data_IF_506824440034
#
_entry.id   IF_506824440034
#
_cell.length_a   1.000
_cell.length_b   1.000
_cell.length_c   1.000
_cell.angle_alpha   90.00
_cell.angle_beta   90.00
_cell.angle_gamma   90.00
#
_symmetry.space_group_name_H-M   'P 1'
#
loop_
_entity.id
_entity.type
_entity.pdbx_description
1 polymer ?
#
# COMPACT_ATOMS: atom_id res chain seq x y z
N UNK A 1 7.40 18.84 -7.68
CA UNK A 1 7.51 20.27 -7.51
C UNK A 1 8.80 20.19 -6.57
N UNK A 2 10.12 20.80 -6.64
CA UNK A 2 11.03 20.69 -5.52
C UNK A 2 10.96 21.65 -4.51
N UNK A 3 9.98 21.49 -3.15
CA UNK A 3 9.93 22.31 -2.49
C UNK A 3 9.52 21.40 -1.01
N UNK A 4 9.93 20.04 -0.59
CA UNK A 4 9.46 19.46 0.98
C UNK A 4 10.44 18.81 1.60
N UNK A 5 11.91 19.19 1.65
CA UNK A 5 13.11 18.86 2.30
C UNK A 5 12.75 19.76 3.91
N UNK A 6 13.12 19.00 4.63
CA UNK A 6 12.96 19.38 6.25
C UNK A 6 14.16 20.08 6.47
N UNK A 7 14.22 21.13 6.97
CA UNK A 7 15.36 22.15 7.26
C UNK A 7 16.57 20.98 8.39
N UNK A 8 17.69 20.52 8.50
CA UNK A 8 18.23 19.92 9.20
C UNK A 8 18.93 20.08 10.45
N UNK A 9 18.62 19.95 11.34
CA UNK A 9 19.02 20.08 12.62
C UNK A 9 19.73 18.91 12.95
N UNK A 10 21.12 19.70 13.58
CA UNK A 10 22.00 18.71 14.11
C UNK A 10 22.91 17.37 13.60
N UNK A 11 24.14 17.79 13.30
CA UNK A 11 25.49 16.94 13.30
C UNK A 11 25.55 15.51 13.43
N UNK A 12 24.98 14.97 12.32
CA UNK A 12 24.57 13.66 11.74
C UNK A 12 25.24 13.50 10.57
N UNK A 13 26.33 13.28 10.00
CA UNK A 13 26.27 13.28 8.41
C UNK A 13 25.39 13.01 7.74
N UNK A 14 24.26 13.58 6.47
CA UNK A 14 23.25 13.12 6.45
C UNK A 14 23.47 11.99 5.44
N UNK A 15 23.36 10.76 5.98
CA UNK A 15 22.65 9.50 5.41
C UNK A 15 22.00 9.74 3.98
N UNK A 16 21.81 9.69 2.87
CA UNK A 16 20.21 9.60 2.08
C UNK A 16 20.22 8.44 1.28
N UNK A 17 19.29 7.95 1.08
CA UNK A 17 18.46 6.39 0.19
C UNK A 17 18.52 7.43 -1.71
N UNK A 18 18.82 6.60 -2.63
CA UNK A 18 18.48 6.60 -3.87
C UNK A 18 17.97 5.32 -4.17
N UNK A 19 16.68 5.35 -4.51
CA UNK A 19 16.16 4.38 -5.26
C UNK A 19 16.46 3.98 -6.32
N UNK A 20 16.90 2.83 -6.61
CA UNK A 20 17.59 2.79 -8.34
C UNK A 20 16.36 1.41 -8.51
N UNK A 21 16.88 1.28 -10.04
CA UNK A 21 16.25 0.05 -11.08
C UNK A 21 14.94 -0.42 -10.32
N UNK A 22 13.88 0.76 -10.92
CA UNK A 22 12.42 0.64 -10.67
C UNK A 22 11.54 -0.17 -12.07
N UNK A 23 12.64 -1.32 -13.04
CA UNK A 23 11.94 -1.49 -14.04
C UNK A 23 10.74 -2.21 -13.59
N UNK A 24 10.87 -2.98 -12.35
CA UNK A 24 9.88 -4.17 -12.55
C UNK A 24 9.28 -3.36 -11.40
N UNK A 25 8.52 -2.16 -11.03
CA UNK A 25 7.55 -1.82 -9.95
C UNK A 25 6.07 -1.99 -9.83
N UNK A 26 6.02 -1.58 -11.42
CA UNK A 26 4.46 -2.28 -11.88
C UNK A 26 4.11 -2.95 -12.85
N UNK A 27 3.94 -4.42 -12.11
CA UNK A 27 3.50 -5.65 -12.67
C UNK A 27 1.93 -5.21 -13.20
N UNK A 28 1.58 -6.30 -14.09
CA UNK A 28 0.12 -6.31 -14.55
C UNK A 28 -0.70 -6.93 -12.55
N UNK A 29 -1.97 -6.30 -12.33
CA UNK A 29 -1.97 -6.60 -11.42
C UNK A 29 -3.07 -8.03 -11.54
N UNK A 30 -2.23 -8.55 -12.36
CA UNK A 30 -2.73 -9.96 -12.47
C UNK A 30 -1.80 -10.92 -12.04
N UNK A 31 -0.40 -10.49 -11.53
CA UNK A 31 0.47 -11.10 -11.25
C UNK A 31 1.36 -10.30 -9.84
N UNK A 32 0.25 -10.21 -9.15
CA UNK A 32 0.43 -9.54 -7.70
C UNK A 32 1.04 -10.96 -6.61
N UNK A 33 0.97 -11.91 -7.31
CA UNK A 33 1.47 -13.24 -6.46
C UNK A 33 3.08 -13.19 -6.94
N UNK A 34 3.72 -12.68 -7.91
CA UNK A 34 4.75 -11.87 -7.91
C UNK A 34 5.55 -11.32 -7.02
N UNK A 35 4.41 -10.14 -6.12
CA UNK A 35 4.85 -9.10 -5.17
C UNK A 35 6.08 -9.51 -4.15
N UNK A 36 7.66 -8.96 -4.00
CA UNK A 36 8.08 -9.12 -2.92
C UNK A 36 8.86 -8.11 -2.34
N UNK A 37 9.02 -8.25 -1.06
CA UNK A 37 9.30 -6.65 -0.83
C UNK A 37 10.37 -6.83 0.12
N UNK A 38 11.96 -6.66 -0.08
CA UNK A 38 12.85 -7.07 0.68
C UNK A 38 12.89 -6.66 2.18
N UNK A 39 12.37 -5.37 1.66
CA UNK A 39 12.51 -4.39 3.00
C UNK A 39 11.63 -5.08 4.10
N UNK A 40 10.45 -6.19 4.42
CA UNK A 40 9.68 -6.29 4.70
C UNK A 40 10.01 -6.56 6.36
N UNK A 41 11.24 -7.23 6.25
CA UNK A 41 11.61 -7.85 7.95
C UNK A 41 12.94 -6.79 8.17
N UNK A 42 13.13 -5.86 7.66
CA UNK A 42 14.15 -4.87 8.45
C UNK A 42 13.17 -3.93 9.82
N UNK A 43 14.19 -3.99 10.35
CA UNK A 43 13.84 -3.25 12.23
C UNK A 43 12.82 -1.69 11.84
N UNK A 44 13.35 -1.53 10.72
CA UNK A 44 13.34 0.10 9.87
C UNK A 44 11.64 0.06 9.64
N UNK A 45 11.17 -0.77 9.03
CA UNK A 45 10.04 -1.15 8.70
C UNK A 45 8.57 -1.37 9.64
N UNK A 46 9.10 -1.86 10.74
CA UNK A 46 8.16 -1.82 11.54
C UNK A 46 8.32 -0.48 12.36
N UNK A 47 8.82 0.56 11.92
CA UNK A 47 8.76 2.04 12.95
C UNK A 47 7.50 3.11 12.10
N UNK A 48 6.97 3.80 13.27
CA UNK A 48 5.74 4.34 12.57
C UNK A 48 6.36 5.20 11.69
N UNK A 49 5.37 6.00 10.92
CA UNK A 49 5.53 7.07 10.10
C UNK A 49 6.04 8.18 11.02
N UNK A 50 7.26 9.08 10.41
CA UNK A 50 7.24 10.84 11.13
C UNK A 50 5.78 11.18 10.71
N UNK A 51 5.82 12.53 11.28
CA UNK A 51 4.54 13.40 10.71
C UNK A 51 4.48 14.13 9.06
N UNK A 52 5.82 14.48 9.13
CA UNK A 52 6.78 14.86 7.78
C UNK A 52 5.91 13.68 6.25
N UNK A 53 6.22 12.14 6.38
CA UNK A 53 5.62 11.47 5.79
C UNK A 53 4.62 10.87 5.43
N UNK A 54 3.58 11.33 6.81
CA UNK A 54 2.06 11.15 6.77
C UNK A 54 1.81 12.51 5.64
N UNK A 55 2.26 13.27 5.74
CA UNK A 55 1.05 14.05 5.20
C UNK A 55 2.10 14.56 3.68
N UNK A 56 3.26 14.00 3.67
CA UNK A 56 3.70 13.52 1.96
C UNK A 56 2.64 12.39 1.69
N UNK A 57 2.26 11.37 2.09
CA UNK A 57 1.81 10.55 1.86
C UNK A 57 0.10 10.33 1.20
N UNK A 58 -0.08 11.66 2.49
CA UNK A 58 -1.66 12.11 2.28
C UNK A 58 -1.77 12.99 1.07
N UNK A 59 -0.80 13.89 0.32
CA UNK A 59 -0.67 14.38 -0.82
C UNK A 59 -0.17 13.77 -2.04
N UNK A 60 -0.67 12.67 -1.65
CA UNK A 60 -0.39 11.63 -3.29
C UNK A 60 -1.70 11.92 -3.84
N UNK A 61 -1.48 11.73 -5.26
CA UNK A 61 -2.92 11.42 -6.17
C UNK A 61 -2.66 10.21 -7.06
N UNK A 62 -3.39 9.66 -6.93
CA UNK A 62 -3.39 8.20 -7.84
C UNK A 62 -3.80 8.45 -8.88
N UNK A 63 -4.91 9.22 -9.20
CA UNK A 63 -5.48 9.21 -10.40
C UNK A 63 -4.81 10.25 -11.29
N UNK A 64 -4.18 10.92 -10.76
CA UNK A 64 -3.04 12.03 -11.56
C UNK A 64 -2.14 11.50 -11.59
N UNK A 65 -1.25 10.57 -10.84
CA UNK A 65 -0.13 9.76 -11.55
C UNK A 65 -0.57 8.73 -12.29
N UNK A 66 -1.43 7.94 -12.30
CA UNK A 66 -2.07 7.24 -13.57
C UNK A 66 -2.03 8.03 -14.73
N UNK A 67 -2.87 8.88 -14.80
CA UNK A 67 -3.16 9.84 -16.11
C UNK A 67 -1.73 10.22 -16.52
N UNK A 68 -0.88 11.06 -15.72
CA UNK A 68 0.33 10.99 -16.16
C UNK A 68 1.01 9.71 -16.73
N UNK A 69 1.56 8.74 -15.68
CA UNK A 69 1.71 7.67 -16.51
C UNK A 69 1.13 6.79 -17.83
N UNK A 70 0.19 6.86 -17.83
CA UNK A 70 -0.63 7.04 -19.24
C UNK A 70 -0.21 7.52 -20.42
N UNK A 71 -0.24 8.85 -20.20
CA UNK A 71 0.43 9.70 -21.39
C UNK A 71 1.66 10.06 -21.71
N UNK A 72 2.00 9.68 -20.27
CA UNK A 72 4.02 9.74 -20.81
C UNK A 72 4.52 8.36 -21.21
N UNK A 73 4.58 7.27 -20.50
CA UNK A 73 4.95 6.15 -21.12
C UNK A 73 4.18 5.39 -21.71
N UNK A 74 2.98 5.30 -21.70
CA UNK A 74 2.29 4.42 -22.47
C UNK A 74 1.77 3.01 -21.62
N UNK A 75 1.78 2.90 -20.31
CA UNK A 75 1.36 1.76 -19.55
C UNK A 75 0.09 0.83 -19.93
N UNK A 76 0.27 -0.24 -19.61
CA UNK A 76 -1.30 -0.99 -20.00
C UNK A 76 -1.67 -0.57 -18.84
N UNK A 77 -3.25 -0.98 -19.03
CA UNK A 77 -4.01 -0.49 -17.91
C UNK A 77 -4.04 -1.24 -16.67
N UNK A 78 -3.60 -2.53 -17.01
CA UNK A 78 -3.21 -3.68 -16.09
C UNK A 78 -2.38 -2.72 -14.81
N UNK A 79 -1.13 -2.38 -15.16
CA UNK A 79 -0.52 -1.98 -14.74
C UNK A 79 -0.17 -0.77 -13.99
N UNK A 80 -1.54 0.01 -14.72
CA UNK A 80 -2.46 1.47 -13.81
C UNK A 80 -3.25 1.10 -12.68
N UNK A 81 -3.82 -0.10 -12.76
CA UNK A 81 -4.51 -0.55 -11.77
C UNK A 81 -3.56 -1.07 -10.41
N UNK A 82 -2.61 -1.71 -10.56
CA UNK A 82 -1.47 -1.77 -9.63
C UNK A 82 -0.98 -0.46 -9.17
N UNK A 83 -0.60 0.56 -9.60
CA UNK A 83 -0.22 1.88 -9.75
C UNK A 83 -1.30 2.43 -8.18
N UNK A 84 -2.74 2.40 -8.46
CA UNK A 84 -3.77 3.27 -8.02
C UNK A 84 -3.51 1.92 -6.60
N UNK A 85 -4.05 0.84 -6.68
CA UNK A 85 -3.87 0.01 -5.49
C UNK A 85 -2.93 0.75 -4.43
N UNK A 86 -1.17 0.61 -5.08
CA UNK A 86 -0.72 0.65 -4.33
C UNK A 86 -0.18 1.91 -3.99
N UNK A 87 -0.53 2.81 -4.58
CA UNK A 87 -0.91 4.39 -3.95
C UNK A 87 -1.87 4.54 -2.87
N UNK A 88 -3.31 4.17 -3.18
CA UNK A 88 -4.32 3.25 -2.49
C UNK A 88 -3.83 3.16 -1.00
N UNK A 89 -3.63 1.95 -1.31
CA UNK A 89 -2.97 1.09 0.15
C UNK A 89 -2.14 2.10 1.10
N UNK A 90 -0.84 2.43 0.15
CA UNK A 90 0.21 3.31 1.46
C UNK A 90 -0.60 4.56 1.85
N UNK A 91 -1.77 5.53 1.45
CA UNK A 91 -2.34 6.42 2.02
C UNK A 91 -3.50 6.07 3.02
N UNK A 92 -4.40 4.59 2.69
CA UNK A 92 -5.45 4.19 3.66
C UNK A 92 -4.60 3.48 4.84
N UNK A 93 -3.60 2.95 4.88
CA UNK A 93 -2.66 2.36 5.92
C UNK A 93 -1.97 3.25 6.77
N UNK A 94 -1.39 4.46 5.81
CA UNK A 94 -0.85 5.49 7.13
C UNK A 94 -2.06 6.12 7.95
N UNK A 95 -2.94 6.75 6.99
CA UNK A 95 -4.16 7.20 8.17
C UNK A 95 -4.58 6.25 8.90
N UNK A 96 -4.70 4.95 9.16
CA UNK A 96 -5.22 3.70 9.57
C UNK A 96 -4.03 3.74 10.70
N UNK A 97 -3.14 4.21 10.61
CA UNK A 97 -1.91 3.84 12.04
C UNK A 97 -0.60 3.15 11.44
N UNK A 98 -1.19 2.10 11.05
CA UNK A 98 -0.41 1.00 9.87
C UNK A 98 1.47 1.70 9.60
N UNK A 99 2.01 0.57 10.00
CA UNK A 99 3.34 0.61 9.94
C UNK A 99 3.76 0.35 8.81
N UNK A 100 5.15 0.39 7.88
CA UNK A 100 5.54 -0.04 6.53
C UNK A 100 5.83 -1.59 6.69
N UNK A 101 5.94 -2.64 7.72
CA UNK A 101 5.63 -3.44 7.82
C UNK A 101 4.40 -4.38 7.85
N UNK A 102 2.64 -3.58 8.57
CA UNK A 102 1.84 -4.07 8.32
C UNK A 102 1.67 -3.47 7.17
N UNK A 103 1.74 -2.69 6.10
CA UNK A 103 1.12 -2.48 4.99
C UNK A 103 2.11 -3.48 4.22
N UNK A 104 3.42 -3.56 4.11
CA UNK A 104 3.72 -4.95 3.07
C UNK A 104 3.00 -6.58 3.65
N UNK A 105 2.83 -6.79 4.85
CA UNK A 105 2.22 -8.07 5.11
C UNK A 105 0.73 -7.70 4.02
N UNK A 106 -0.07 -6.91 3.78
CA UNK A 106 -1.64 -7.08 2.50
C UNK A 106 -0.84 -7.21 1.15
N UNK A 107 0.19 -7.13 0.71
CA UNK A 107 1.01 -6.49 -0.54
C UNK A 107 0.75 -8.54 -1.00
N UNK A 108 1.28 -9.15 0.35
CA UNK A 108 2.51 -10.28 0.17
C UNK A 108 1.01 -11.57 0.45
N UNK A 109 1.52 -12.51 -0.18
CA UNK A 109 0.79 -14.01 0.38
C UNK A 109 1.65 -14.76 1.42
N UNK A 110 1.05 -14.77 2.50
CA UNK A 110 1.00 -15.33 3.87
C UNK A 110 1.49 -16.98 3.83
N UNK A 111 0.75 -17.59 3.45
CA UNK A 111 0.40 -18.65 2.88
C UNK A 111 0.55 -19.23 1.18
N UNK A 112 1.54 -20.40 1.38
CA UNK A 112 1.53 -21.23 -0.08
C UNK A 112 0.40 -21.54 -0.72
N UNK A 113 -0.39 -20.84 -1.65
CA UNK A 113 -1.71 -21.11 -2.22
C UNK A 113 -2.85 -20.15 -1.84
N UNK A 114 -2.65 -19.48 -0.81
CA UNK A 114 -3.70 -18.21 -0.37
C UNK A 114 -3.34 -17.02 -1.67
N UNK A 115 -4.71 -16.15 -1.72
CA UNK A 115 -4.24 -14.70 -2.15
C UNK A 115 -3.70 -14.00 -1.04
N UNK A 116 -3.11 -13.06 -1.64
CA UNK A 116 -2.79 -11.89 -1.21
C UNK A 116 -3.99 -10.89 -0.17
N UNK A 117 -4.35 -9.80 0.74
CA UNK A 117 -5.09 -8.88 0.68
C UNK A 117 -5.49 -7.95 -0.26
N UNK A 118 -4.34 -7.57 -1.11
CA UNK A 118 -4.66 -7.11 -2.54
C UNK A 118 -4.95 -7.79 -3.22
N UNK A 119 -4.58 -9.02 -3.62
CA UNK A 119 -5.24 -9.90 -4.58
C UNK A 119 -6.50 -10.07 -4.05
N UNK A 120 -7.60 -10.53 -3.31
CA UNK A 120 -8.48 -10.50 -3.16
C UNK A 120 -9.35 -9.20 -2.65
N UNK A 121 -8.70 -7.98 -2.54
CA UNK A 121 -9.48 -7.18 -2.96
C UNK A 121 -9.70 -6.44 -4.46
N UNK A 122 -8.54 -6.80 -5.36
CA UNK A 122 -8.74 -6.74 -6.71
C UNK A 122 -9.95 -7.53 -6.95
N UNK A 123 -10.23 -8.93 -6.70
CA UNK A 123 -10.96 -9.87 -7.09
C UNK A 123 -12.41 -9.66 -6.52
N UNK A 124 -12.25 -8.98 -5.46
CA UNK A 124 -13.91 -8.44 -5.03
C UNK A 124 -14.20 -7.13 -5.70
N UNK A 125 -13.42 -6.37 -5.99
CA UNK A 125 -13.89 -5.23 -6.70
C UNK A 125 -14.23 -5.56 -8.03
N UNK A 126 -13.44 -6.20 -8.90
CA UNK A 126 -13.98 -7.02 -10.14
C UNK A 126 -15.53 -7.38 -10.39
N UNK A 127 -15.32 -8.22 -9.06
CA UNK A 127 -16.56 -8.71 -9.14
C UNK A 127 -18.09 -7.85 -8.46
N UNK A 128 -17.78 -7.05 -7.80
CA UNK A 128 -18.77 -5.98 -7.58
C UNK A 128 -18.76 -5.00 -8.81
N UNK A 129 -18.01 -5.18 -10.21
CA UNK A 129 -18.66 -4.32 -11.41
C UNK A 129 -18.82 -5.37 -12.18
N UNK A 130 -18.93 -6.04 -11.75
CA UNK A 130 -19.37 -7.75 -13.15
C UNK A 130 -18.62 -8.06 -13.97
N UNK A 131 -17.05 -7.53 -13.48
CA UNK A 131 -16.11 -7.87 -14.26
C UNK A 131 -14.94 -9.37 -14.12
N UNK A 132 -14.59 -9.90 -15.09
CA UNK A 132 -13.43 -11.19 -15.30
C UNK A 132 -11.96 -10.46 -14.62
N UNK A 133 -11.53 -11.38 -14.05
CA UNK A 133 -9.98 -11.28 -13.77
C UNK A 133 -9.14 -12.03 -14.66
N UNK A 134 -9.58 -12.72 -15.74
CA UNK A 134 -9.26 -13.59 -16.87
C UNK A 134 -8.85 -12.36 -18.19
N UNK A 135 -9.60 -11.16 -18.05
CA UNK A 135 -9.66 -10.52 -19.49
C UNK A 135 -8.79 -9.39 -19.47
N UNK A 136 -8.10 -8.96 -18.32
CA UNK A 136 -7.47 -7.71 -18.49
C UNK A 136 -8.20 -6.92 -17.48
N UNK A 137 -7.77 -6.11 -17.40
CA UNK A 137 -8.76 -4.35 -17.14
C UNK A 137 -8.74 -3.79 -18.24
N UNK A 138 -9.79 -3.33 -19.32
CA UNK A 138 -9.84 -2.37 -20.56
C UNK A 138 -9.52 -1.03 -19.96
N UNK A 139 -9.72 0.13 -20.88
CA UNK A 139 -9.65 1.53 -20.71
C UNK A 139 -10.68 2.38 -20.28
N UNK A 140 -11.49 1.38 -20.84
CA UNK A 140 -13.41 2.12 -20.65
C UNK A 140 -13.74 1.20 -19.20
N UNK A 141 -13.14 0.20 -18.84
CA UNK A 141 -13.41 -0.67 -17.45
C UNK A 141 -12.99 0.57 -16.49
N UNK A 142 -11.44 0.71 -16.69
CA UNK A 142 -10.69 1.15 -15.97
C UNK A 142 -10.98 3.01 -15.39
N UNK A 143 -11.58 3.64 -16.58
CA UNK A 143 -12.30 4.80 -16.40
C UNK A 143 -13.47 5.14 -16.08
N UNK A 144 -14.39 4.05 -15.73
CA UNK A 144 -15.31 3.80 -14.54
C UNK A 144 -14.93 4.44 -13.32
N UNK A 145 -15.64 5.25 -12.89
CA UNK A 145 -15.48 5.34 -11.05
C UNK A 145 -15.74 4.56 -10.59
N UNK A 146 -16.71 4.11 -10.85
CA UNK A 146 -17.33 2.03 -9.90
C UNK A 146 -16.20 1.51 -10.24
N UNK A 147 -15.27 1.35 -10.69
CA UNK A 147 -14.11 0.18 -9.84
C UNK A 147 -12.99 0.81 -9.36
N UNK A 148 -12.82 2.13 -9.80
CA UNK A 148 -11.68 2.88 -8.63
C UNK A 148 -12.27 2.92 -7.57
N UNK A 149 -13.92 3.23 -7.03
CA UNK A 149 -14.18 3.63 -5.80
C UNK A 149 -14.50 1.91 -5.23
N UNK A 150 -14.93 1.01 -5.89
CA UNK A 150 -15.03 -0.67 -5.42
C UNK A 150 -13.28 -1.10 -5.03
N UNK A 151 -12.47 -0.62 -5.82
CA UNK A 151 -11.25 -0.78 -5.54
C UNK A 151 -10.35 -0.15 -3.90
N UNK A 152 -10.41 1.06 -4.30
CA UNK A 152 -11.07 1.86 -2.67
C UNK A 152 -11.59 1.41 -1.21
N UNK A 153 -13.05 1.00 -1.91
CA UNK A 153 -13.69 0.63 -0.80
C UNK A 153 -12.84 -1.03 -0.40
N UNK A 154 -12.58 -1.72 -0.95
CA UNK A 154 -12.04 -2.89 -0.63
C UNK A 154 -10.61 -3.03 -0.17
N UNK A 155 -9.65 -1.84 -0.62
CA UNK A 155 -8.18 -1.65 -0.34
C UNK A 155 -8.64 -1.15 1.54
N UNK A 156 -9.51 -0.40 2.03
CA UNK A 156 -10.07 0.73 3.36
C UNK A 156 -10.80 -0.54 4.05
N UNK A 157 -11.43 -2.00 3.42
CA UNK A 157 -12.06 -2.52 4.50
C UNK A 157 -10.69 -3.48 4.72
N UNK A 158 -9.67 -3.80 3.73
CA UNK A 158 -8.57 -4.27 4.52
C UNK A 158 -7.53 -4.29 5.32
N UNK A 159 -7.40 -2.82 4.92
CA UNK A 159 -6.78 -2.45 5.57
C UNK A 159 -7.39 -1.74 7.02
N UNK A 160 -8.68 -1.75 7.36
CA UNK A 160 -9.53 -1.32 8.69
C UNK A 160 -9.30 -2.72 9.39
N UNK A 161 -9.71 -4.21 8.87
CA UNK A 161 -9.28 -5.29 9.59
C UNK A 161 -7.77 -5.81 9.68
N UNK A 162 -6.85 -5.07 9.48
CA UNK A 162 -5.52 -5.11 9.92
C UNK A 162 -5.29 -4.31 10.97
N UNK A 163 -5.84 -2.96 10.81
CA UNK A 163 -5.37 -2.26 12.05
C UNK A 163 -6.49 -2.03 13.45
N UNK A 164 -7.70 -3.35 13.22
CA UNK A 164 -8.22 -3.55 14.28
C UNK A 164 -7.24 -4.75 15.21
N UNK A 165 -6.90 -5.85 14.23
CA UNK A 165 -5.68 -6.69 14.69
C UNK A 165 -4.81 -6.48 15.35
N UNK A 166 -3.64 -5.42 14.54
CA UNK A 166 -2.99 -4.64 15.26
C UNK A 166 -3.61 -4.21 16.57
N UNK A 167 -4.28 -3.52 17.04
CA UNK A 167 -5.32 -2.74 18.13
C UNK A 167 -5.15 -3.79 19.05
N UNK A 168 -5.91 -4.93 18.62
CA UNK A 168 -5.96 -6.13 19.80
C UNK A 168 -4.43 -6.83 20.08
N UNK A 169 -3.68 -6.63 19.89
CA UNK A 169 -2.75 -7.10 19.84
C UNK A 169 -1.22 -6.36 20.68
N UNK A 170 -1.59 -4.96 20.22
CA UNK A 170 -1.25 -4.06 21.50
C UNK A 170 -1.97 -3.71 23.23
N UNK A 171 -2.97 -4.08 22.76
CA UNK A 171 -3.95 -4.45 24.48
C UNK A 171 -3.38 -5.34 24.73
N UNK A 172 -3.31 -6.21 24.34
CA UNK A 172 -2.69 -7.57 25.13
C UNK A 172 -2.00 -7.22 25.85
N UNK A 173 -1.00 -6.76 24.94
CA UNK A 173 0.77 -6.96 25.37
C UNK A 173 0.57 -5.56 26.49
N UNK A 174 -0.14 -4.47 26.47
CA UNK A 174 -0.18 -3.31 27.40
C UNK A 174 -0.69 -4.65 28.73
N UNK A 175 -1.60 -5.16 28.56
CA UNK A 175 -2.21 -5.51 30.03
C UNK A 175 -1.37 -6.74 30.38
N UNK A 176 -0.87 -7.84 29.43
CA UNK A 176 0.55 -8.59 29.95
C UNK A 176 1.89 -8.35 30.78
N UNK A 177 2.11 -6.93 30.09
CA UNK A 177 3.39 -5.99 31.07
C UNK A 177 2.48 -5.31 32.47
N UNK A 178 1.65 -4.60 32.45
CA UNK A 178 1.12 -4.49 33.49
C UNK A 178 0.73 -5.54 34.61
N UNK A 179 0.26 -6.71 34.13
CA UNK A 179 0.44 -8.13 35.13
C UNK A 179 1.80 -8.05 35.76
N UNK A 180 2.75 -8.68 34.73
CA UNK A 180 4.15 -8.73 34.97
C UNK A 180 4.84 -7.55 36.04
N UNK A 181 4.09 -6.39 35.78
CA UNK A 181 4.93 -5.31 36.75
C UNK A 181 3.94 -4.61 38.51
N UNK A 182 3.03 -5.94 38.32
CA UNK A 182 2.36 -6.11 39.55
C UNK A 182 2.35 -7.44 40.61
N UNK A 183 3.40 -7.96 39.48
CA UNK A 183 3.97 -9.45 40.33
C UNK A 183 4.87 -8.95 41.25
#
# INVERSE_FOLDING_TARGET
PPALRPARGGGGGARGLVPIDHGYILPSCRHLEEVNVCWLYWPQARRGYDEWTLRYIEGLDAEADVSLLRTTLGLPEDCLVTLFMGTTLVQRAAQAGLTLHATGLLMVREEAGAPSAMEEALSRALAVCGLSPEGGVTDDEWRSDALREALAAEIDAKVQEAAQGCRVSETYRSLAKTLCESA
#
